data_IF_940129088410
#
_entry.id   IF_940129088410
#
_cell.length_a   1.000
_cell.length_b   1.000
_cell.length_c   1.000
_cell.angle_alpha   90.00
_cell.angle_beta   90.00
_cell.angle_gamma   90.00
#
_symmetry.space_group_name_H-M   'P 1'
#
loop_
_entity.id
_entity.type
_entity.pdbx_description
1 polymer ?
#
# COMPACT_ATOMS: atom_id res chain seq x y z
N UNK A 1 9.32 -16.41 -6.32
CA UNK A 1 9.97 -15.09 -6.06
C UNK A 1 10.35 -14.61 -8.03
N UNK A 2 11.02 -13.45 -8.18
CA UNK A 2 11.08 -12.99 -9.34
C UNK A 2 11.86 -14.05 -10.44
N UNK A 3 12.70 -14.92 -9.60
CA UNK A 3 13.51 -15.76 -10.34
C UNK A 3 12.80 -17.10 -10.40
N UNK A 4 11.84 -17.79 -9.55
CA UNK A 4 10.92 -18.45 -10.14
C UNK A 4 10.34 -18.38 -11.28
N UNK A 5 9.73 -16.78 -10.93
CA UNK A 5 9.07 -16.33 -12.42
C UNK A 5 9.41 -16.61 -14.09
N UNK A 6 10.88 -15.93 -13.57
CA UNK A 6 11.72 -16.39 -14.89
C UNK A 6 11.94 -17.72 -15.46
N UNK A 7 12.22 -18.60 -14.16
CA UNK A 7 12.65 -19.56 -14.60
C UNK A 7 11.77 -20.77 -14.85
N UNK A 8 10.43 -20.32 -14.73
CA UNK A 8 8.84 -20.67 -14.73
C UNK A 8 8.54 -20.73 -16.37
N UNK A 9 9.29 -19.65 -16.85
CA UNK A 9 8.48 -18.91 -18.20
C UNK A 9 7.42 -17.58 -18.71
N UNK A 10 7.04 -17.46 -16.89
CA UNK A 10 5.97 -16.40 -16.65
C UNK A 10 6.60 -15.11 -17.10
N UNK A 11 7.74 -14.86 -16.86
CA UNK A 11 8.16 -13.33 -17.11
C UNK A 11 9.92 -13.62 -18.23
N UNK A 12 10.00 -12.74 -18.68
CA UNK A 12 11.31 -12.81 -19.34
C UNK A 12 12.34 -12.46 -18.42
N UNK A 13 12.48 -11.03 -17.79
CA UNK A 13 13.21 -10.49 -16.64
C UNK A 13 12.73 -9.60 -15.94
N UNK A 14 13.20 -9.88 -14.91
CA UNK A 14 12.48 -8.53 -13.94
C UNK A 14 13.34 -7.34 -13.73
N UNK A 15 14.04 -7.06 -14.51
CA UNK A 15 14.78 -5.73 -14.78
C UNK A 15 14.02 -4.50 -14.91
N UNK A 16 12.89 -4.37 -15.81
CA UNK A 16 11.67 -3.66 -15.49
C UNK A 16 10.82 -3.37 -14.63
N UNK A 17 10.76 -4.55 -13.68
CA UNK A 17 9.95 -4.08 -12.42
C UNK A 17 10.67 -4.55 -11.43
N UNK A 18 11.79 -4.57 -11.05
CA UNK A 18 12.64 -4.75 -9.84
C UNK A 18 13.53 -4.12 -10.10
N UNK A 19 14.62 -3.03 -8.95
CA UNK A 19 15.28 -2.79 -8.85
C UNK A 19 16.72 -2.96 -7.58
N UNK A 20 17.99 -2.90 -7.28
CA UNK A 20 18.26 -2.90 -6.66
C UNK A 20 18.18 -1.32 -5.88
N UNK A 21 17.80 -1.39 -4.52
CA UNK A 21 17.92 0.08 -4.12
C UNK A 21 18.14 -0.42 -2.35
N UNK A 22 19.28 0.58 -1.53
CA UNK A 22 19.39 -0.16 -0.46
C UNK A 22 18.00 0.24 0.27
N UNK A 23 18.21 -0.06 1.32
CA UNK A 23 17.37 -0.09 2.50
C UNK A 23 17.89 0.60 3.66
N UNK A 24 17.71 1.68 4.01
CA UNK A 24 18.23 2.16 5.48
C UNK A 24 17.06 2.65 6.41
N UNK A 25 17.48 2.48 7.69
CA UNK A 25 16.44 3.36 8.87
C UNK A 25 17.97 4.43 9.22
N UNK A 26 17.06 5.96 9.31
CA UNK A 26 17.54 6.93 9.98
C UNK A 26 16.93 7.44 11.29
N UNK A 27 17.62 7.89 12.48
CA UNK A 27 16.77 8.24 13.47
C UNK A 27 17.96 9.18 14.18
N UNK A 28 17.23 10.61 14.65
CA UNK A 28 18.35 11.50 15.17
C UNK A 28 17.73 11.55 16.62
N UNK A 29 18.84 11.57 17.49
CA UNK A 29 18.74 12.13 19.21
C UNK A 29 19.48 10.96 19.77
N UNK A 30 19.62 10.63 20.93
CA UNK A 30 20.43 9.86 21.78
C UNK A 30 19.92 8.80 21.87
N UNK A 31 18.69 9.09 22.52
CA UNK A 31 17.85 7.44 22.58
C UNK A 31 17.22 6.93 21.56
N UNK A 32 17.35 7.48 20.09
CA UNK A 32 16.34 6.68 19.01
C UNK A 32 17.77 6.16 18.52
N UNK A 33 19.02 6.65 18.73
CA UNK A 33 20.61 5.69 18.07
C UNK A 33 20.57 4.74 19.40
N UNK A 34 20.53 4.92 20.47
CA UNK A 34 20.27 3.51 21.10
C UNK A 34 19.34 2.60 21.14
N UNK A 35 18.21 3.04 20.37
CA UNK A 35 17.29 2.16 20.23
C UNK A 35 17.50 1.49 18.63
N UNK A 36 18.19 1.83 17.88
CA UNK A 36 18.22 1.68 16.47
C UNK A 36 19.65 0.81 16.38
N UNK A 37 20.38 0.83 17.61
CA UNK A 37 21.71 -0.06 17.60
C UNK A 37 21.10 -1.36 18.42
N UNK A 38 20.38 -1.07 19.51
CA UNK A 38 19.38 -2.77 19.94
C UNK A 38 19.10 -3.49 18.54
N UNK A 39 17.85 -2.44 17.79
CA UNK A 39 17.04 -3.33 17.33
C UNK A 39 18.48 -4.03 16.08
N UNK A 40 19.12 -2.73 15.51
CA UNK A 40 20.19 -4.12 14.38
C UNK A 40 20.86 -5.39 15.35
N UNK A 41 21.18 -5.25 16.40
CA UNK A 41 22.28 -6.37 17.36
C UNK A 41 20.95 -7.34 17.44
N UNK A 42 19.29 -7.12 17.74
CA UNK A 42 18.32 -8.21 17.44
C UNK A 42 17.99 -8.81 16.13
N UNK A 43 18.32 -7.92 14.99
CA UNK A 43 18.11 -8.41 13.81
C UNK A 43 19.16 -9.39 12.94
N UNK A 44 20.27 -8.90 13.54
CA UNK A 44 21.33 -9.50 12.84
C UNK A 44 21.28 -10.91 13.10
N UNK A 45 20.61 -11.68 14.39
CA UNK A 45 20.44 -12.92 14.22
C UNK A 45 19.73 -13.63 13.30
N UNK A 46 19.08 -12.97 12.59
CA UNK A 46 18.16 -13.43 11.29
C UNK A 46 19.13 -13.52 10.39
N UNK A 47 19.37 -14.52 9.44
CA UNK A 47 20.14 -14.49 8.55
C UNK A 47 19.56 -13.56 7.20
N UNK A 48 18.59 -13.24 7.15
CA UNK A 48 17.91 -12.06 6.12
C UNK A 48 18.73 -10.96 6.71
N UNK A 49 19.25 -10.50 7.64
CA UNK A 49 19.77 -9.18 8.23
C UNK A 49 21.19 -9.25 8.47
N UNK A 50 21.68 -10.63 8.70
CA UNK A 50 23.36 -10.39 9.07
C UNK A 50 24.14 -9.72 8.74
N UNK A 51 24.34 -9.01 7.52
CA UNK A 51 25.25 -8.06 6.98
C UNK A 51 24.43 -6.69 7.06
N UNK A 52 23.23 -6.50 7.31
CA UNK A 52 22.93 -5.30 7.68
C UNK A 52 24.02 -4.11 8.83
N UNK A 53 24.79 -2.97 8.46
CA UNK A 53 25.25 -2.18 8.98
C UNK A 53 24.64 -1.06 9.41
N UNK A 54 25.31 -0.64 10.46
CA UNK A 54 25.04 0.16 11.32
C UNK A 54 26.18 1.89 11.07
N UNK A 55 25.81 2.80 11.32
CA UNK A 55 26.86 3.95 11.23
C UNK A 55 26.32 5.07 12.02
N UNK A 56 27.47 5.74 13.16
CA UNK A 56 27.05 6.99 13.41
C UNK A 56 28.52 7.59 12.93
N UNK A 57 29.13 7.49 12.22
CA UNK A 57 30.18 7.83 11.50
C UNK A 57 29.85 9.38 10.37
N UNK A 58 30.11 10.42 11.04
CA UNK A 58 29.67 11.45 9.27
C UNK A 58 29.98 11.38 7.76
N UNK A 59 31.44 10.47 8.20
CA UNK A 59 31.99 10.31 6.77
C UNK A 59 31.39 9.22 6.30
N UNK A 60 31.16 8.20 7.01
CA UNK A 60 30.82 7.05 6.92
C UNK A 60 29.14 6.93 5.92
N UNK A 61 28.78 7.95 6.78
CA UNK A 61 27.04 8.19 6.45
C UNK A 61 26.88 9.23 5.15
N UNK A 62 27.84 9.99 4.36
CA UNK A 62 28.09 10.76 3.64
C UNK A 62 28.26 9.90 2.83
N UNK A 63 29.53 8.99 2.66
CA UNK A 63 29.66 7.61 1.51
C UNK A 63 28.45 7.20 1.17
N UNK A 64 27.24 7.18 2.03
CA UNK A 64 25.84 6.14 1.70
C UNK A 64 25.07 7.41 0.55
N UNK A 65 24.87 8.27 1.97
CA UNK A 65 23.67 9.34 1.15
C UNK A 65 24.27 10.80 1.63
N UNK A 66 24.44 11.28 0.35
CA UNK A 66 25.63 12.41 0.86
C UNK A 66 24.45 13.86 1.11
N UNK A 67 23.11 13.80 0.30
CA UNK A 67 22.54 14.96 0.35
C UNK A 67 21.91 15.26 1.72
N UNK A 68 22.12 13.75 2.74
CA UNK A 68 21.30 13.62 4.07
C UNK A 68 22.51 14.33 4.75
N UNK A 69 23.60 14.28 4.45
CA UNK A 69 24.72 15.32 5.18
C UNK A 69 25.09 16.74 4.97
N UNK A 70 24.73 17.19 4.36
CA UNK A 70 24.73 18.32 3.20
C UNK A 70 24.23 19.41 4.74
N UNK A 71 24.54 20.20 4.74
CA UNK A 71 24.16 21.13 6.19
C UNK A 71 23.61 20.65 7.46
N UNK A 72 24.20 19.85 7.55
CA UNK A 72 23.49 18.79 8.69
C UNK A 72 24.52 19.45 9.51
N UNK A 73 24.17 19.81 11.13
CA UNK A 73 25.15 20.47 12.04
C UNK A 73 25.92 19.03 13.06
N UNK A 74 27.36 19.37 13.18
CA UNK A 74 28.26 18.56 13.54
C UNK A 74 27.83 17.49 15.10
N UNK A 75 27.15 18.38 15.65
CA UNK A 75 26.89 17.80 16.91
C UNK A 75 25.97 16.88 16.93
N UNK A 76 24.77 17.16 16.29
CA UNK A 76 23.97 16.15 15.81
C UNK A 76 23.78 14.63 15.62
N UNK A 77 23.40 13.97 16.75
CA UNK A 77 23.26 12.39 17.25
C UNK A 77 22.62 11.94 16.51
N UNK A 78 23.10 11.11 15.52
CA UNK A 78 22.27 10.36 14.17
C UNK A 78 22.90 8.93 14.29
N UNK A 79 22.16 8.19 13.55
CA UNK A 79 22.14 7.02 13.29
C UNK A 79 21.43 6.19 11.89
N UNK A 80 22.09 5.52 11.15
CA UNK A 80 22.19 5.32 9.73
C UNK A 80 22.25 3.54 9.88
N UNK A 81 21.13 2.69 9.46
CA UNK A 81 21.47 1.53 8.73
C UNK A 81 21.49 1.55 7.16
N UNK A 82 22.07 0.45 7.14
CA UNK A 82 22.66 0.14 5.83
C UNK A 82 22.42 -1.42 5.11
N UNK A 83 21.13 -1.65 4.30
CA UNK A 83 20.75 -3.20 3.97
C UNK A 83 20.96 -2.78 2.38
N UNK A 84 22.22 -3.59 1.62
CA UNK A 84 22.12 -3.56 0.14
C UNK A 84 21.51 -4.02 -0.08
N UNK A 85 20.61 -5.22 0.57
CA UNK A 85 19.56 -6.26 -0.50
C UNK A 85 18.35 -5.48 -0.80
N UNK A 86 17.85 -4.19 -0.11
CA UNK A 86 17.19 -3.47 -0.34
C UNK A 86 16.49 -3.57 -1.74
N UNK A 87 15.41 -3.35 -2.03
CA UNK A 87 14.84 -3.38 -3.68
C UNK A 87 13.72 -2.54 -3.49
N UNK A 88 13.24 -1.65 -4.88
CA UNK A 88 12.59 -1.37 -5.50
C UNK A 88 11.64 -2.05 -6.56
N UNK A 89 10.31 -1.89 -6.44
CA UNK A 89 9.56 -3.26 -7.00
C UNK A 89 8.09 -2.04 -7.79
N UNK A 90 8.38 -1.91 -8.90
CA UNK A 90 6.94 -1.07 -9.90
C UNK A 90 6.30 -2.33 -9.98
N UNK A 91 5.19 -2.58 -9.23
CA UNK A 91 4.05 -3.87 -9.33
C UNK A 91 3.27 -3.37 -10.02
N UNK A 92 2.96 -2.50 -10.84
CA UNK A 92 2.66 -1.87 -12.48
C UNK A 92 3.16 -2.78 -13.87
N UNK A 93 4.31 -2.25 -13.52
CA UNK A 93 4.88 -3.05 -14.37
C UNK A 93 4.47 -4.98 -14.51
N UNK A 94 4.75 -5.32 -13.19
CA UNK A 94 4.79 -6.60 -12.47
C UNK A 94 3.87 -7.10 -12.99
N UNK A 95 2.43 -6.81 -12.54
CA UNK A 95 0.88 -6.09 -13.26
C UNK A 95 1.01 -6.77 -14.60
N UNK A 96 1.01 -5.93 -15.44
CA UNK A 96 1.58 -5.98 -16.83
C UNK A 96 2.29 -7.00 -17.30
N UNK A 97 3.11 -7.79 -17.04
CA UNK A 97 3.93 -8.97 -17.10
C UNK A 97 3.18 -10.10 -16.81
N UNK A 98 2.59 -10.51 -15.56
CA UNK A 98 1.81 -11.37 -15.80
C UNK A 98 0.11 -11.33 -16.44
N UNK A 99 -0.21 -10.33 -16.58
CA UNK A 99 -1.66 -10.05 -17.30
C UNK A 99 -1.34 -10.42 -18.77
N UNK A 100 0.06 -10.17 -19.69
CA UNK A 100 0.64 -10.78 -20.35
C UNK A 100 0.50 -12.34 -20.58
N UNK A 101 0.95 -12.57 -19.75
CA UNK A 101 0.92 -14.34 -19.54
C UNK A 101 0.07 -15.08 -19.36
N UNK A 102 -1.31 -14.54 -19.14
CA UNK A 102 -2.08 -14.81 -19.07
C UNK A 102 -3.46 -14.95 -19.74
N UNK A 103 -2.85 -13.72 -20.69
CA UNK A 103 -3.38 -13.49 -22.12
C UNK A 103 -2.47 -15.02 -23.21
N UNK A 104 -1.23 -15.02 -23.10
CA UNK A 104 -0.88 -16.04 -23.97
C UNK A 104 -1.53 -17.72 -23.64
N UNK A 105 -2.01 -17.32 -22.30
CA UNK A 105 -2.59 -18.83 -21.70
C UNK A 105 -4.50 -19.01 -21.92
N UNK A 106 -4.68 -18.39 -22.76
CA UNK A 106 -5.95 -17.63 -23.50
C UNK A 106 -7.11 -17.29 -22.29
N UNK A 107 -6.28 -16.89 -21.29
CA UNK A 107 -7.50 -16.23 -20.19
C UNK A 107 -8.14 -14.56 -20.87
N UNK A 108 -9.28 -14.76 -20.87
CA UNK A 108 -10.16 -13.64 -21.26
C UNK A 108 -9.67 -12.27 -20.23
N UNK A 109 -9.46 -11.02 -20.91
CA UNK A 109 -8.83 -10.00 -20.06
C UNK A 109 -9.62 -8.93 -20.80
N UNK A 110 -10.60 -8.56 -20.14
CA UNK A 110 -11.66 -7.15 -20.83
C UNK A 110 -11.01 -5.93 -20.15
N UNK A 111 -10.47 -5.12 -21.06
CA UNK A 111 -10.01 -3.59 -20.52
C UNK A 111 -11.56 -2.94 -20.42
N UNK A 112 -11.40 -1.59 -19.63
CA UNK A 112 -12.60 -0.82 -20.25
C UNK A 112 -13.90 -1.45 -19.72
N UNK A 113 -13.68 -2.09 -19.57
CA UNK A 113 -15.24 -3.01 -17.90
C UNK A 113 -15.36 -2.65 -16.70
N UNK A 114 -16.84 -2.22 -16.99
CA UNK A 114 -16.74 -1.47 -15.10
C UNK A 114 -18.03 -2.76 -14.86
N UNK A 115 -17.53 -3.69 -14.05
CA UNK A 115 -18.83 -3.96 -13.05
C UNK A 115 -19.69 -3.49 -11.61
N UNK A 116 -20.97 -3.26 -12.88
CA UNK A 116 -21.98 -2.73 -12.29
C UNK A 116 -23.15 -3.35 -11.13
N UNK A 117 -22.82 -4.79 -10.84
CA UNK A 117 -23.72 -5.73 -9.78
C UNK A 117 -23.29 -7.10 -9.86
N UNK A 118 -23.27 -7.68 -9.01
CA UNK A 118 -22.67 -8.98 -9.02
C UNK A 118 -24.05 -9.72 -8.32
N UNK A 119 -24.43 -10.92 -8.41
CA UNK A 119 -25.97 -11.42 -7.98
C UNK A 119 -25.62 -12.77 -8.07
N UNK A 120 -26.30 -13.73 -7.07
CA UNK A 120 -26.28 -15.11 -7.01
C UNK A 120 -27.78 -15.03 -7.63
N UNK A 121 -27.56 -16.44 -8.81
CA UNK A 121 -28.71 -17.14 -9.42
C UNK A 121 -29.02 -18.42 -8.81
N UNK A 122 -30.65 -18.78 -8.77
CA UNK A 122 -30.87 -19.85 -8.47
C UNK A 122 -30.31 -20.99 -8.87
N UNK A 123 -29.36 -21.28 -9.65
CA UNK A 123 -28.94 -22.64 -10.04
C UNK A 123 -27.23 -22.63 -9.47
N UNK A 124 -27.21 -21.55 -8.44
CA UNK A 124 -26.03 -21.57 -7.37
C UNK A 124 -24.65 -20.72 -8.35
N UNK A 125 -24.76 -20.42 -9.65
CA UNK A 125 -23.98 -19.40 -10.24
C UNK A 125 -23.80 -18.03 -10.03
N UNK A 126 -23.09 -17.14 -10.20
CA UNK A 126 -23.02 -15.71 -9.73
C UNK A 126 -23.44 -15.07 -11.14
N UNK A 127 -24.01 -14.70 -11.46
CA UNK A 127 -24.13 -13.40 -12.65
C UNK A 127 -23.74 -12.31 -11.63
N UNK A 128 -22.52 -11.50 -13.18
CA UNK A 128 -21.68 -10.43 -13.24
C UNK A 128 -22.14 -9.09 -14.18
N UNK A 129 -23.08 -8.46 -13.52
CA UNK A 129 -23.16 -7.26 -14.95
C UNK A 129 -21.98 -6.47 -15.03
N UNK A 130 -21.85 -5.89 -15.94
CA UNK A 130 -20.64 -5.27 -16.88
C UNK A 130 -21.01 -4.38 -17.74
N UNK A 131 -20.34 -3.32 -17.75
CA UNK A 131 -20.83 -2.11 -18.85
C UNK A 131 -18.91 -2.23 -19.84
N UNK A 132 -19.31 -1.90 -20.72
CA UNK A 132 -18.06 -1.84 -21.61
C UNK A 132 -18.16 -0.17 -22.06
N UNK A 133 -17.35 0.80 -21.27
CA UNK A 133 -17.36 1.89 -21.54
C UNK A 133 -16.68 2.64 -23.07
N UNK A 134 -16.04 2.08 -23.22
CA UNK A 134 -16.19 2.68 -24.73
C UNK A 134 -17.76 2.45 -25.28
N UNK A 135 -18.10 1.02 -25.42
CA UNK A 135 -19.51 1.43 -26.09
C UNK A 135 -21.13 1.69 -25.12
N UNK A 136 -20.96 1.88 -24.15
CA UNK A 136 -21.90 1.80 -23.43
C UNK A 136 -22.78 0.85 -23.13
N UNK A 137 -22.35 -0.53 -23.92
CA UNK A 137 -23.20 -1.81 -23.94
C UNK A 137 -23.30 -2.05 -22.47
N UNK A 138 -24.08 -3.07 -22.12
CA UNK A 138 -24.60 -3.72 -20.37
C UNK A 138 -24.16 -5.18 -20.93
N UNK A 139 -23.53 -6.17 -20.48
CA UNK A 139 -23.52 -7.37 -20.75
C UNK A 139 -23.70 -8.10 -19.55
N UNK A 140 -24.14 -9.56 -19.16
CA UNK A 140 -24.20 -10.21 -18.16
C UNK A 140 -23.37 -11.54 -18.58
N UNK A 141 -22.40 -11.76 -17.57
CA UNK A 141 -21.44 -12.69 -17.81
C UNK A 141 -22.26 -13.68 -16.04
N UNK A 142 -21.82 -15.13 -16.51
CA UNK A 142 -22.53 -16.36 -15.70
C UNK A 142 -20.95 -16.89 -15.40
N UNK A 143 -20.60 -17.08 -13.88
CA UNK A 143 -19.79 -17.65 -13.36
C UNK A 143 -19.71 -18.23 -12.03
N UNK A 144 -19.38 -19.68 -11.88
CA UNK A 144 -19.28 -20.80 -10.57
C UNK A 144 -18.68 -19.96 -9.69
N UNK A 145 -17.32 -19.15 -10.03
CA UNK A 145 -17.01 -18.56 -8.81
C UNK A 145 -16.28 -17.17 -9.12
N UNK A 146 -16.30 -16.46 -8.47
CA UNK A 146 -15.86 -14.65 -8.33
C UNK A 146 -15.08 -14.54 -7.36
N UNK A 147 -13.90 -14.04 -8.27
CA UNK A 147 -12.89 -12.79 -6.94
C UNK A 147 -13.54 -11.69 -7.04
N UNK A 148 -13.35 -10.95 -5.77
CA UNK A 148 -13.42 -9.22 -6.28
C UNK A 148 -12.11 -8.74 -5.47
N UNK A 149 -11.05 -8.62 -7.09
CA UNK A 149 -9.73 -8.17 -6.03
C UNK A 149 -9.82 -6.43 -6.82
N UNK A 150 -10.88 -5.76 -6.45
CA UNK A 150 -10.94 -4.01 -6.94
C UNK A 150 -10.49 -3.07 -6.42
N UNK A 151 -9.22 -3.79 -5.57
CA UNK A 151 -8.91 -2.29 -4.42
C UNK A 151 -10.10 -2.07 -3.41
N UNK A 152 -9.96 -0.29 -3.16
CA UNK A 152 -10.72 0.48 -3.19
C UNK A 152 -12.03 0.13 -3.29
N UNK A 153 -12.36 -0.36 -4.27
CA UNK A 153 -14.29 -0.53 -4.63
C UNK A 153 -14.31 -2.09 -4.45
N UNK A 154 -13.46 -2.93 -3.64
CA UNK A 154 -13.80 -4.32 -3.66
C UNK A 154 -15.01 -4.31 -2.63
N UNK A 155 -15.16 -3.21 -1.35
CA UNK A 155 -16.00 -3.33 -0.67
C UNK A 155 -17.79 -2.81 -1.26
N UNK A 156 -17.75 -2.06 -2.04
CA UNK A 156 -18.90 -1.99 -2.65
C UNK A 156 -19.58 -3.22 -3.54
N UNK A 157 -18.56 -3.46 -4.12
CA UNK A 157 -18.87 -4.33 -5.14
C UNK A 157 -19.28 -5.64 -3.93
N UNK A 158 -18.58 -5.98 -2.92
CA UNK A 158 -18.95 -7.05 -2.16
C UNK A 158 -20.57 -7.05 -1.63
N UNK A 159 -20.64 -5.64 -1.41
CA UNK A 159 -21.93 -5.23 -0.56
C UNK A 159 -22.88 -5.78 -1.24
N UNK A 160 -23.02 -5.86 -2.72
CA UNK A 160 -23.79 -5.87 -4.01
C UNK A 160 -24.35 -7.42 -4.27
N UNK A 161 -23.35 -7.91 -3.75
CA UNK A 161 -23.57 -9.49 -3.81
C UNK A 161 -24.43 -10.19 -2.89
N UNK A 162 -24.63 -9.27 -1.45
CA UNK A 162 -25.48 -9.59 -0.48
C UNK A 162 -25.69 -11.12 0.46
N UNK A 163 -24.12 -11.69 0.53
CA UNK A 163 -23.72 -12.61 1.39
C UNK A 163 -23.47 -12.05 2.64
N UNK A 164 -23.99 -13.12 3.26
CA UNK A 164 -24.29 -12.81 4.88
C UNK A 164 -22.99 -12.45 5.54
N UNK A 165 -21.67 -13.12 4.59
CA UNK A 165 -20.38 -12.58 5.34
C UNK A 165 -19.83 -10.66 5.01
N UNK A 166 -20.64 -10.08 4.10
CA UNK A 166 -20.58 -8.95 3.78
C UNK A 166 -21.37 -8.15 4.96
N UNK A 167 -21.82 -8.63 6.00
CA UNK A 167 -22.87 -7.81 6.80
C UNK A 167 -21.57 -6.85 7.55
N UNK A 168 -21.84 -6.12 8.60
CA UNK A 168 -21.11 -5.20 9.53
C UNK A 168 -19.70 -4.91 9.04
N UNK A 169 -19.52 -4.79 7.97
CA UNK A 169 -18.18 -4.76 6.98
C UNK A 169 -18.73 -2.97 6.93
N UNK A 170 -17.23 -2.17 7.08
CA UNK A 170 -17.13 -0.95 6.63
C UNK A 170 -15.60 -0.68 6.13
N UNK A 171 -15.98 0.55 5.56
CA UNK A 171 -14.56 0.87 5.11
C UNK A 171 -13.72 2.29 5.78
N UNK A 172 -12.54 2.42 6.35
CA UNK A 172 -12.29 4.13 6.91
C UNK A 172 -11.09 4.15 5.61
N UNK A 173 -11.56 5.22 4.22
CA UNK A 173 -10.41 6.05 3.49
C UNK A 173 -9.59 6.55 3.78
N UNK A 174 -8.43 6.37 3.76
CA UNK A 174 -7.24 7.22 3.70
C UNK A 174 -6.13 7.71 2.26
N UNK A 175 -6.13 8.25 2.76
CA UNK A 175 -5.30 9.37 1.37
C UNK A 175 -3.57 8.98 1.81
N UNK A 176 -2.89 8.74 0.28
CA UNK A 176 -1.44 9.23 0.46
C UNK A 176 -0.92 10.54 -0.12
N UNK A 177 -0.28 11.50 0.65
CA UNK A 177 0.14 12.43 -0.02
C UNK A 177 1.21 12.56 -0.34
N UNK A 178 2.63 12.60 -1.22
CA UNK A 178 3.74 12.81 -1.11
C UNK A 178 4.63 14.10 -1.46
N UNK A 179 5.92 14.68 -1.31
CA UNK A 179 6.66 15.08 -2.10
C UNK A 179 7.04 14.17 -3.14
N UNK A 180 7.21 15.02 -4.47
CA UNK A 180 7.76 14.72 -5.45
C UNK A 180 8.96 15.84 -5.86
N UNK A 181 10.19 15.09 -5.81
CA UNK A 181 11.56 15.83 -6.35
C UNK A 181 11.23 16.15 -8.05
N UNK A 182 11.44 17.78 -8.22
CA UNK A 182 11.21 17.61 -9.96
C UNK A 182 12.89 18.09 -9.99
N UNK A 183 13.57 18.35 -9.18
CA UNK A 183 15.34 18.75 -9.59
C UNK A 183 15.98 17.41 -10.21
N UNK A 184 16.69 17.31 -11.19
CA UNK A 184 17.02 15.93 -11.36
C UNK A 184 17.98 15.98 -11.27
N UNK A 185 19.09 16.82 -10.51
CA UNK A 185 20.29 16.83 -9.94
C UNK A 185 20.35 16.25 -8.49
N UNK A 186 19.32 16.44 -7.53
CA UNK A 186 18.96 15.51 -6.52
C UNK A 186 18.18 14.64 -6.72
N UNK A 187 17.69 14.17 -7.64
CA UNK A 187 17.30 12.91 -8.14
C UNK A 187 18.12 11.65 -8.18
N UNK A 188 19.26 12.78 -8.83
CA UNK A 188 20.75 11.74 -9.49
C UNK A 188 21.32 11.11 -8.36
N UNK A 189 21.67 12.53 -7.39
CA UNK A 189 22.35 12.36 -6.06
C UNK A 189 21.92 11.54 -5.11
N UNK A 190 20.61 11.14 -5.08
CA UNK A 190 20.09 10.14 -4.32
C UNK A 190 19.75 8.46 -4.63
N UNK A 191 20.05 7.24 -4.31
CA UNK A 191 20.27 6.31 -4.45
C UNK A 191 19.61 5.41 -2.86
N UNK A 192 18.80 5.59 -2.56
CA UNK A 192 18.18 5.14 -1.15
C UNK A 192 16.83 4.89 -1.25
N UNK A 193 16.45 3.87 -0.12
CA UNK A 193 15.78 4.14 0.42
C UNK A 193 15.48 4.20 2.40
N UNK A 194 14.94 5.29 2.45
CA UNK A 194 15.54 5.97 3.75
C UNK A 194 14.60 5.92 4.73
N UNK A 195 13.86 5.09 5.48
CA UNK A 195 12.87 5.31 6.54
C UNK A 195 13.37 6.15 8.39
N UNK A 196 12.70 6.56 8.21
CA UNK A 196 12.50 7.51 10.01
C UNK A 196 11.77 6.60 10.90
N UNK A 197 12.17 7.33 11.69
CA UNK A 197 10.50 6.90 13.07
C UNK A 197 9.77 7.33 13.13
N UNK A 198 8.60 7.16 12.93
CA UNK A 198 7.09 7.41 13.34
C UNK A 198 7.05 8.18 14.94
N UNK A 199 6.44 9.14 14.81
CA UNK A 199 6.46 9.86 15.91
C UNK A 199 5.33 9.13 16.64
N UNK A 200 5.48 9.16 18.24
CA UNK A 200 4.03 8.82 19.32
C UNK A 200 3.33 8.90 19.06
N UNK A 201 1.95 7.74 18.61
CA UNK A 201 1.16 7.91 18.89
C UNK A 201 0.73 7.96 17.44
N UNK A 202 1.41 8.26 16.16
CA UNK A 202 1.24 8.27 15.00
C UNK A 202 0.90 6.82 13.93
N UNK A 203 0.05 6.66 13.45
CA UNK A 203 -0.46 5.29 13.03
C UNK A 203 1.03 4.70 12.19
N UNK A 204 0.80 3.69 12.03
CA UNK A 204 1.93 2.70 11.76
C UNK A 204 2.06 3.12 10.22
N UNK A 205 1.14 3.87 9.27
CA UNK A 205 1.43 4.00 7.76
C UNK A 205 2.14 5.87 7.91
N UNK A 206 2.37 6.00 8.70
CA UNK A 206 3.03 7.50 8.70
C UNK A 206 4.50 7.57 8.93
N UNK A 207 5.04 6.18 8.73
CA UNK A 207 6.67 6.79 8.64
C UNK A 207 7.12 7.35 7.85
N UNK A 208 7.69 8.30 8.22
CA UNK A 208 8.56 9.30 6.56
C UNK A 208 9.32 8.08 6.08
N UNK A 209 9.56 8.69 5.05
CA UNK A 209 10.40 8.21 4.61
C UNK A 209 11.09 8.53 3.04
N UNK A 210 12.33 8.75 2.87
CA UNK A 210 12.63 9.35 1.18
C UNK A 210 12.74 8.31 0.40
N UNK A 211 12.23 8.44 -0.63
CA UNK A 211 12.43 6.49 -1.16
C UNK A 211 13.11 6.81 -2.40
N UNK A 212 13.77 6.51 -3.39
CA UNK A 212 14.39 6.14 -4.64
C UNK A 212 13.12 5.50 -5.15
N UNK A 213 12.56 6.15 -6.33
CA UNK A 213 11.59 4.89 -6.95
C UNK A 213 11.88 4.68 -8.63
N UNK A 214 11.71 3.16 -8.97
CA UNK A 214 11.72 3.52 -10.38
C UNK A 214 10.37 3.31 -10.91
N UNK A 215 10.16 4.28 -12.16
CA UNK A 215 8.62 3.68 -12.57
C UNK A 215 8.55 4.22 -13.84
N UNK A 216 8.43 2.85 -15.05
CA UNK A 216 8.31 3.03 -15.90
C UNK A 216 9.57 3.28 -16.56
N UNK A 217 11.01 3.23 -15.92
CA UNK A 217 12.35 2.99 -16.30
C UNK A 217 12.87 4.79 -16.04
N UNK A 218 12.05 5.18 -15.46
CA UNK A 218 12.38 6.80 -14.95
C UNK A 218 12.39 6.65 -13.58
N UNK A 219 13.72 7.22 -12.82
CA UNK A 219 13.81 7.32 -11.73
C UNK A 219 12.93 8.78 -11.03
N UNK A 220 12.83 8.58 -10.09
CA UNK A 220 12.07 9.85 -8.94
C UNK A 220 12.72 9.90 -7.61
N UNK A 221 12.28 10.74 -7.08
CA UNK A 221 12.50 10.69 -4.90
C UNK A 221 11.61 11.40 -4.94
N UNK A 222 10.52 10.20 -3.69
CA UNK A 222 9.56 10.90 -2.97
C UNK A 222 10.15 10.53 -1.63
N UNK A 223 9.39 11.75 -0.76
CA UNK A 223 9.04 11.68 0.39
C UNK A 223 7.67 11.98 1.02
N UNK A 224 7.36 11.67 2.53
CA UNK A 224 5.99 11.51 2.86
C UNK A 224 5.89 9.43 3.54
N UNK A 225 4.83 9.22 4.05
CA UNK A 225 3.56 10.11 3.08
C UNK A 225 3.62 10.54 4.41
N UNK A 226 2.40 11.98 4.02
CA UNK A 226 1.60 13.00 4.56
C UNK A 226 0.03 11.60 4.25
N UNK A 227 -0.59 11.32 5.50
CA UNK A 227 -1.48 10.45 5.29
C UNK A 227 -2.57 11.68 5.91
N UNK A 228 -3.53 11.52 4.68
CA UNK A 228 -4.60 12.18 4.87
C UNK A 228 -6.46 11.78 4.47
N UNK A 229 -7.37 12.30 5.33
CA UNK A 229 -8.51 11.78 5.34
C UNK A 229 -8.86 11.90 4.08
N UNK A 230 -9.43 11.17 3.17
CA UNK A 230 -10.07 11.14 2.27
C UNK A 230 -11.87 10.54 1.94
N UNK A 231 -12.80 10.99 1.65
CA UNK A 231 -13.93 10.16 1.48
C UNK A 231 -13.84 9.15 0.45
N UNK A 232 -13.15 9.65 -0.72
CA UNK A 232 -12.70 8.95 -2.26
C UNK A 232 -12.30 7.18 -1.66
N UNK A 233 -12.58 6.36 -2.40
CA UNK A 233 -12.14 5.46 -2.09
C UNK A 233 -10.84 4.47 -3.10
N UNK A 234 -11.03 5.39 -4.32
CA UNK A 234 -9.78 5.14 -5.42
C UNK A 234 -9.70 6.69 -5.56
N UNK A 235 -8.58 6.50 -6.29
CA UNK A 235 -7.94 7.88 -6.76
C UNK A 235 -8.59 8.99 -7.51
N UNK A 236 -9.30 8.48 -8.47
CA UNK A 236 -10.11 8.62 -9.47
C UNK A 236 -11.83 8.75 -8.66
N UNK A 237 -12.10 8.12 -7.42
CA UNK A 237 -13.15 8.13 -7.12
C UNK A 237 -13.99 9.15 -7.17
N UNK A 238 -15.10 8.83 -6.09
CA UNK A 238 -16.14 9.74 -5.75
C UNK A 238 -16.14 10.14 -4.61
N UNK A 239 -16.20 11.68 -4.14
CA UNK A 239 -16.41 11.69 -2.66
C UNK A 239 -17.77 11.40 -1.81
N UNK A 240 -18.26 10.56 -3.18
CA UNK A 240 -19.73 10.13 -2.08
C UNK A 240 -19.19 8.47 -1.77
N UNK A 241 -18.00 8.47 -1.88
CA UNK A 241 -17.93 6.41 -2.15
C UNK A 241 -18.17 5.99 -1.00
N UNK A 242 -17.83 6.52 0.37
CA UNK A 242 -17.89 6.36 2.06
C UNK A 242 -19.33 6.76 2.35
N UNK A 243 -19.99 7.93 1.90
CA UNK A 243 -21.15 7.76 2.29
C UNK A 243 -22.45 6.42 1.42
N UNK A 244 -22.09 6.16 0.52
CA UNK A 244 -22.69 5.40 -0.15
C UNK A 244 -22.16 3.82 0.00
N UNK A 245 -20.90 3.50 0.98
CA UNK A 245 -20.61 2.64 1.71
C UNK A 245 -21.50 2.38 2.99
N UNK A 246 -22.01 3.21 3.56
CA UNK A 246 -22.93 3.12 4.87
C UNK A 246 -24.32 2.50 4.31
N UNK A 247 -24.72 1.23 5.04
CA UNK A 247 -26.12 0.70 4.78
C UNK A 247 -26.17 0.19 6.16
N UNK A 248 -27.76 -0.05 6.19
CA UNK A 248 -28.39 -0.25 7.54
C UNK A 248 -28.15 -1.32 8.13
N UNK A 249 -27.18 -2.32 7.49
CA UNK A 249 -26.71 -3.44 7.98
C UNK A 249 -24.84 -3.00 8.93
N UNK A 250 -23.97 -2.14 8.33
CA UNK A 250 -23.05 -1.63 8.88
C UNK A 250 -23.00 -0.69 9.81
N UNK A 251 -24.17 0.43 9.61
CA UNK A 251 -23.81 1.99 10.32
C UNK A 251 -23.58 1.53 11.78
N UNK A 252 -24.09 0.79 12.39
CA UNK A 252 -23.58 0.51 13.59
C UNK A 252 -22.28 0.73 13.95
N UNK A 253 -21.76 -0.51 12.98
CA UNK A 253 -20.10 -0.75 13.03
C UNK A 253 -19.75 0.60 12.70
N UNK A 254 -20.01 1.18 11.84
CA UNK A 254 -19.40 2.47 10.98
C UNK A 254 -19.06 3.70 12.09
N UNK A 255 -20.23 4.23 12.86
CA UNK A 255 -20.72 4.94 14.05
C UNK A 255 -19.45 4.89 15.26
N UNK A 256 -19.80 3.07 15.21
CA UNK A 256 -18.78 2.63 16.44
C UNK A 256 -17.38 3.09 16.41
N UNK A 257 -16.92 2.72 14.79
CA UNK A 257 -15.17 3.31 14.57
C UNK A 257 -15.25 4.49 14.60
N UNK A 258 -15.84 5.14 14.15
CA UNK A 258 -16.19 6.88 14.05
C UNK A 258 -15.70 6.99 15.29
N UNK A 259 -15.85 6.70 16.50
CA UNK A 259 -15.62 7.30 18.01
C UNK A 259 -14.86 6.92 18.30
N UNK A 260 -14.47 5.80 17.89
CA UNK A 260 -13.46 4.90 18.72
C UNK A 260 -11.62 5.89 17.91
N UNK A 261 -11.92 6.17 16.34
CA UNK A 261 -10.81 6.23 15.69
C UNK A 261 -11.26 8.10 15.68
N UNK A 262 -11.35 8.56 16.60
CA UNK A 262 -11.60 10.37 16.33
C UNK A 262 -10.57 10.93 16.39
N UNK A 263 -9.61 10.61 17.26
CA UNK A 263 -7.97 11.05 17.10
C UNK A 263 -7.37 10.66 15.87
N UNK A 264 -7.25 9.29 15.39
CA UNK A 264 -7.00 9.20 13.97
C UNK A 264 -7.65 10.07 13.12
N UNK A 265 -8.94 10.25 13.10
CA UNK A 265 -9.62 11.03 12.17
C UNK A 265 -8.81 12.68 12.05
N UNK A 266 -9.11 12.74 13.64
CA UNK A 266 -8.52 14.09 13.87
C UNK A 266 -7.26 14.19 12.79
N UNK A 267 -5.82 13.35 13.52
CA UNK A 267 -4.86 13.95 12.74
C UNK A 267 -4.59 13.30 11.74
N UNK A 268 -5.28 12.79 10.59
CA UNK A 268 -5.32 12.52 9.10
C UNK A 268 -6.05 14.09 8.59
N UNK A 269 -7.11 14.51 8.95
CA UNK A 269 -7.10 16.07 8.67
C UNK A 269 -6.28 17.41 9.14
N UNK A 270 -5.87 17.15 9.86
CA UNK A 270 -4.61 17.97 10.31
C UNK A 270 -3.36 18.02 9.22
N UNK A 271 -3.35 16.46 9.14
CA UNK A 271 -1.94 15.79 8.00
C UNK A 271 -2.82 16.74 6.54
N UNK A 272 -4.10 16.92 6.11
CA UNK A 272 -3.94 17.40 4.88
C UNK A 272 -4.36 19.50 4.95
N UNK A 273 -4.23 19.96 6.17
CA UNK A 273 -4.41 20.90 6.71
C UNK A 273 -2.66 21.83 6.41
N UNK A 274 -1.27 20.77 6.56
CA UNK A 274 -0.02 21.19 6.26
C UNK A 274 -0.05 22.06 5.13
N UNK A 275 0.44 22.96 5.48
CA UNK A 275 1.24 23.74 4.21
C UNK A 275 2.38 23.49 3.94
N UNK A 276 2.46 23.84 2.46
CA UNK A 276 3.92 23.23 1.65
C UNK A 276 4.76 23.38 2.51
N UNK A 277 5.50 24.63 3.15
CA UNK A 277 6.21 25.15 3.65
C UNK A 277 6.36 23.61 5.00
N UNK A 278 5.08 23.79 5.73
CA UNK A 278 5.24 22.85 7.22
C UNK A 278 6.36 21.26 6.26
N UNK A 279 5.84 20.75 5.39
CA UNK A 279 6.04 19.44 4.68
C UNK A 279 7.23 19.72 4.13
N UNK A 280 7.61 20.77 3.67
CA UNK A 280 9.06 20.84 3.52
C UNK A 280 10.14 20.82 4.61
N UNK A 281 9.59 21.47 5.95
CA UNK A 281 10.45 21.45 7.20
C UNK A 281 10.33 19.75 7.56
N UNK A 282 9.40 19.02 7.38
CA UNK A 282 9.48 17.67 7.61
C UNK A 282 10.64 16.98 7.01
N UNK A 283 10.58 17.27 5.45
CA UNK A 283 11.94 16.46 4.77
C UNK A 283 12.95 17.49 5.16
N UNK A 284 13.39 18.22 5.38
CA UNK A 284 14.87 18.88 6.06
C UNK A 284 14.75 18.61 6.92
N UNK A 285 14.37 17.69 7.97
CA UNK A 285 14.79 16.56 8.80
C UNK A 285 16.09 15.26 7.74
N UNK A 286 15.23 15.04 6.69
CA UNK A 286 16.12 13.94 6.31
C UNK A 286 17.12 14.60 5.33
N UNK A 287 16.67 15.58 4.57
CA UNK A 287 17.52 16.92 3.63
C UNK A 287 17.53 18.16 3.95
N UNK A 288 18.75 18.75 4.87
CA UNK A 288 17.83 19.79 5.50
C UNK A 288 18.59 20.83 4.72
N UNK A 289 19.38 20.70 3.23
CA UNK A 289 19.36 21.71 2.51
C UNK A 289 18.51 21.85 1.03
N UNK A 290 17.35 20.70 1.82
CA UNK A 290 15.75 20.91 0.87
C UNK A 290 15.60 22.22 0.71
N UNK A 291 15.32 22.91 -0.85
CA UNK A 291 14.75 23.93 -1.46
C UNK A 291 13.07 23.40 -1.84
N UNK A 292 12.71 24.64 -1.50
CA UNK A 292 11.17 24.30 -1.42
C UNK A 292 10.71 24.27 -3.26
N UNK A 293 10.96 25.49 -4.03
CA UNK A 293 10.95 25.42 -5.68
C UNK A 293 11.27 23.91 -6.24
N UNK A 294 11.93 22.52 -5.79
CA UNK A 294 12.55 21.55 -6.21
C UNK A 294 11.32 20.61 -5.85
N UNK A 295 10.35 20.59 -4.87
CA UNK A 295 9.45 19.68 -4.78
C UNK A 295 8.17 20.06 -5.05
N UNK A 296 7.14 19.30 -5.08
CA UNK A 296 5.66 19.14 -5.50
C UNK A 296 4.61 18.19 -4.45
N UNK A 297 3.78 18.30 -4.31
CA UNK A 297 2.76 17.75 -3.64
C UNK A 297 2.09 17.24 -4.42
N UNK A 298 2.15 16.18 -4.79
CA UNK A 298 1.27 14.60 -5.29
C UNK A 298 0.34 13.68 -4.83
N UNK A 299 -0.78 13.73 -5.03
CA UNK A 299 -1.67 12.30 -4.35
C UNK A 299 -0.46 10.58 -5.02
N UNK A 300 -0.38 10.12 -3.92
CA UNK A 300 -0.17 8.83 -3.95
C UNK A 300 -0.97 7.75 -4.73
N UNK A 301 -1.91 7.61 -3.43
CA UNK A 301 -3.11 6.51 -4.06
C UNK A 301 -3.93 6.37 -2.61
N UNK A 302 -5.16 5.90 -2.92
CA UNK A 302 -6.08 5.85 -1.79
C UNK A 302 -6.20 4.35 -1.47
N UNK A 303 -6.47 4.08 -0.03
CA UNK A 303 -6.39 2.73 0.69
C UNK A 303 -7.67 3.24 1.36
N UNK A 304 -8.23 1.96 1.54
CA UNK A 304 -9.73 1.56 2.37
C UNK A 304 -9.40 0.47 3.20
N UNK A 305 -9.20 1.07 4.46
CA UNK A 305 -8.53 0.36 5.81
C UNK A 305 -10.22 -0.35 5.94
N UNK A 306 -10.10 -1.70 6.69
CA UNK A 306 -11.73 -2.41 6.54
C UNK A 306 -11.98 -2.16 8.19
N UNK A 307 -13.21 -2.05 8.34
CA UNK A 307 -13.87 -1.80 9.81
C UNK A 307 -15.26 -2.89 9.72
N UNK A 308 -14.86 -3.96 10.83
CA UNK A 308 -15.82 -4.65 10.73
C UNK A 308 -15.60 -5.27 12.76
N UNK A 309 -17.06 -5.33 12.94
CA UNK A 309 -17.04 -5.82 14.07
C UNK A 309 -16.34 -7.36 14.59
N UNK A 310 -15.90 -7.65 15.92
CA UNK A 310 -14.93 -8.61 16.18
C UNK A 310 -16.24 -9.10 17.33
N UNK A 311 -15.49 -9.88 17.99
CA UNK A 311 -16.40 -10.72 19.55
C UNK A 311 -16.61 -10.18 20.54
N UNK A 312 -15.06 -9.45 20.44
CA UNK A 312 -15.03 -7.95 21.70
C UNK A 312 -15.47 -6.80 21.78
N UNK A 313 -15.52 -6.63 20.36
CA UNK A 313 -15.60 -5.03 20.03
C UNK A 313 -16.46 -4.86 18.47
N UNK A 314 -17.48 -3.85 18.51
CA UNK A 314 -18.20 -3.11 17.43
C UNK A 314 -17.40 -2.49 16.82
N UNK A 315 -17.19 -2.33 15.52
CA UNK A 315 -16.51 -0.98 14.52
C UNK A 315 -15.11 -1.15 15.10
N UNK A 316 -14.18 -1.82 15.09
CA UNK A 316 -12.98 -2.38 15.00
C UNK A 316 -12.30 -2.07 13.84
N UNK A 317 -11.32 -1.27 13.71
CA UNK A 317 -10.23 -1.18 12.25
C UNK A 317 -9.16 -2.21 12.49
N UNK A 318 -9.19 -2.56 11.19
CA UNK A 318 -8.49 -3.49 10.66
C UNK A 318 -7.30 -2.95 10.15
N UNK A 319 -6.01 -3.61 10.44
CA UNK A 319 -4.74 -3.06 9.39
C UNK A 319 -4.46 -4.18 8.95
N UNK A 320 -4.00 -3.99 7.59
CA UNK A 320 -3.53 -4.88 6.45
C UNK A 320 -4.79 -5.40 5.70
N UNK A 321 -4.66 -7.22 5.16
CA UNK A 321 -5.34 -7.17 4.20
C UNK A 321 -6.58 -8.43 4.82
N UNK A 322 -8.12 -8.16 4.51
CA UNK A 322 -8.57 -9.16 4.78
C UNK A 322 -9.77 -9.85 3.72
N UNK A 323 -9.63 -11.74 3.72
CA UNK A 323 -9.99 -12.39 2.90
C UNK A 323 -11.33 -12.54 3.17
N UNK A 324 -12.86 -12.09 2.62
CA UNK A 324 -13.87 -12.35 2.69
C UNK A 324 -14.72 -13.36 1.52
N UNK A 325 -14.64 -14.91 2.55
CA UNK A 325 -15.18 -16.04 1.46
C UNK A 325 -17.28 -16.12 1.64
N UNK A 326 -17.90 -16.04 0.60
CA UNK A 326 -18.99 -16.84 0.81
C UNK A 326 -18.72 -18.27 1.67
N UNK A 327 -19.82 -18.53 2.36
CA UNK A 327 -19.85 -19.43 3.00
C UNK A 327 -20.30 -20.96 2.29
N UNK A 328 -20.17 -21.08 1.24
CA UNK A 328 -20.40 -22.04 0.27
C UNK A 328 -19.06 -21.97 -1.17
N UNK A 329 -17.93 -21.14 -0.37
CA UNK A 329 -16.89 -21.37 -1.09
C UNK A 329 -16.68 -20.64 -2.80
N UNK A 330 -18.08 -20.01 -3.35
CA UNK A 330 -18.33 -19.69 -4.95
C UNK A 330 -17.77 -18.28 -4.98
N UNK A 331 -17.53 -17.19 -4.40
CA UNK A 331 -17.14 -15.84 -4.48
C UNK A 331 -15.64 -15.69 -2.76
N UNK A 332 -14.87 -15.10 -3.18
CA UNK A 332 -13.78 -14.16 -2.59
C UNK A 332 -14.00 -12.98 -2.90
N UNK A 333 -12.97 -12.16 -1.68
CA UNK A 333 -12.83 -10.86 -1.89
C UNK A 333 -12.11 -10.19 -0.96
N UNK A 334 -11.06 -9.67 -1.51
CA UNK A 334 -9.71 -9.37 -1.15
C UNK A 334 -10.32 -7.46 -1.07
N UNK A 335 -10.06 -7.26 1.04
CA UNK A 335 -10.48 -6.21 1.44
C UNK A 335 -9.41 -5.60 2.22
N UNK A 336 -9.35 -4.38 2.57
CA UNK A 336 -8.27 -3.76 3.12
C UNK A 336 -6.50 -3.07 2.11
N UNK A 337 -6.28 -2.77 2.85
CA UNK A 337 -4.90 -2.45 2.74
C UNK A 337 -3.53 -2.87 2.31
N UNK A 338 -2.15 -1.80 2.62
CA UNK A 338 -1.10 -2.65 2.41
C UNK A 338 -0.71 -3.53 3.93
N UNK A 339 0.17 -4.90 3.84
CA UNK A 339 0.87 -5.32 3.10
C UNK A 339 0.02 -6.44 1.80
N UNK A 340 -0.45 -5.55 1.13
CA UNK A 340 -0.96 -5.94 -0.16
C UNK A 340 -0.64 -6.98 -1.41
N UNK A 341 0.52 -6.86 -2.46
CA UNK A 341 0.87 -6.45 -2.91
C UNK A 341 2.28 -7.52 -3.28
N UNK A 342 3.15 -7.42 -1.90
CA UNK A 342 3.90 -8.16 -1.42
C UNK A 342 3.61 -9.53 -0.91
N UNK A 343 2.43 -9.33 -0.16
CA UNK A 343 1.78 -10.73 0.26
C UNK A 343 0.89 -11.54 -0.51
N UNK A 344 0.80 -10.78 -1.92
CA UNK A 344 -0.38 -11.41 -2.66
C UNK A 344 -0.14 -13.28 -3.03
N UNK A 345 0.65 -13.88 -3.39
CA UNK A 345 0.81 -15.37 -3.28
C UNK A 345 0.45 -15.81 -2.14
N UNK A 346 1.25 -15.81 -0.57
CA UNK A 346 -0.15 -16.44 0.41
C UNK A 346 -1.61 -15.56 0.41
N UNK A 347 -2.07 -14.90 -0.04
CA UNK A 347 -3.79 -14.55 -0.08
C UNK A 347 -4.08 -15.45 -0.94
N UNK A 348 -3.72 -15.59 -2.30
CA UNK A 348 -4.22 -16.16 -3.24
C UNK A 348 -4.03 -17.80 -2.49
N UNK A 349 -3.31 -18.32 -1.79
CA UNK A 349 -3.40 -19.39 -1.49
C UNK A 349 -4.36 -19.95 -0.36
N UNK A 350 -4.27 -19.20 0.31
CA UNK A 350 -5.29 -18.37 1.38
C UNK A 350 -6.90 -18.62 1.01
N UNK A 351 -7.13 -18.24 -0.04
CA UNK A 351 -8.34 -18.24 -0.96
C UNK A 351 -8.97 -19.22 -1.95
N UNK A 352 -7.63 -19.97 -2.20
CA UNK A 352 -7.59 -21.31 -3.01
C UNK A 352 -8.02 -22.39 -2.08
N UNK A 353 -7.45 -21.95 -1.27
CA UNK A 353 -7.58 -23.03 0.15
C UNK A 353 -9.15 -23.00 1.10
N UNK A 354 -9.53 -22.26 1.06
CA UNK A 354 -11.13 -21.55 1.85
C UNK A 354 -12.12 -21.96 0.23
N UNK A 355 -11.69 -21.62 -1.05
CA UNK A 355 -12.70 -21.63 -1.94
C UNK A 355 -12.45 -23.34 -2.63
N UNK A 356 -11.88 -23.80 -3.01
CA UNK A 356 -11.52 -25.14 -3.42
C UNK A 356 -11.09 -26.47 -2.92
N UNK A 357 -11.10 -26.41 -1.46
CA UNK A 357 -11.02 -27.12 -0.45
C UNK A 357 -10.75 -28.52 -1.05
N UNK A 358 -11.43 -29.11 -2.25
CA UNK A 358 -11.52 -30.35 -2.86
C UNK A 358 -10.54 -30.87 -3.67
N UNK A 359 -9.75 -29.46 -3.80
CA UNK A 359 -8.62 -29.52 -5.88
C UNK A 359 -7.64 -29.35 -4.69
N UNK A 360 -7.43 -29.14 -3.85
CA UNK A 360 -6.37 -28.50 -3.13
C UNK A 360 -6.05 -29.50 -1.63
N UNK A 361 -5.43 -30.58 -2.16
CA UNK A 361 -5.36 -31.44 -0.76
C UNK A 361 -3.57 -31.36 -1.04
#
# INVERSE_FOLDING_TARGET
CSSDLIREGHIESPDKFIQSVPHMSFVKGEENVKFLKSRVASLQKNVLFEKMKISQDPEKINSWVPLMMEGRQSDEAIAITYDETGTDVNFGALTKKLIANLQQKNVGINYKHEVLDIKKLNNGNWQVVVKDLNTSNVMNYESKFVFIGAGGASLPLLQKTKIKESKHIGGFPVSGLFLRCKNPDVIHRHHAKVYGKAEVGAPPMSVPHLDTRFVNGEKSLLFGPFAGFSPKFLKNGSYLDLVKSVKPNNMITMLSAGVKEFNLTKYLVSQLMLSNEERINDLRVFLPEAKDEDWEVITAGQRVQVIKDTDKSKGQLQFGTEVITSEDGSLAALLGASPGASTAVDIMFDVLQRCYKSEFK
#
